data_IF_544124714505
#
_entry.id   IF_544124714505
#
_cell.length_a   1.000
_cell.length_b   1.000
_cell.length_c   1.000
_cell.angle_alpha   90.00
_cell.angle_beta   90.00
_cell.angle_gamma   90.00
#
_symmetry.space_group_name_H-M   'P 1'
#
loop_
_entity.id
_entity.type
_entity.pdbx_description
1 polymer ?
#
# COMPACT_ATOMS: atom_id res chain seq x y z
N UNK A 1 -17.23 -34.99 -73.16
CA UNK A 1 -15.75 -34.55 -73.50
C UNK A 1 -14.87 -34.25 -72.26
N UNK A 2 -14.34 -34.98 -71.41
CA UNK A 2 -13.12 -34.60 -70.44
C UNK A 2 -12.97 -33.60 -69.84
N UNK A 3 -12.67 -33.94 -68.41
CA UNK A 3 -11.61 -33.33 -67.48
C UNK A 3 -12.48 -32.92 -66.25
N UNK A 4 -12.43 -33.85 -65.18
CA UNK A 4 -11.31 -33.80 -64.32
C UNK A 4 -10.37 -32.58 -63.64
N UNK A 5 -11.45 -31.84 -62.35
CA UNK A 5 -10.40 -31.37 -61.56
C UNK A 5 -10.74 -31.90 -59.96
N UNK A 6 -9.72 -32.27 -59.30
CA UNK A 6 -9.84 -32.25 -58.18
C UNK A 6 -9.32 -31.17 -57.30
N UNK A 7 -10.03 -30.81 -56.18
CA UNK A 7 -9.38 -29.91 -55.30
C UNK A 7 -9.65 -30.26 -54.12
N UNK A 8 -8.20 -30.00 -53.16
CA UNK A 8 -8.44 -30.80 -52.30
C UNK A 8 -8.63 -29.86 -51.22
N UNK A 9 -9.80 -29.69 -50.75
CA UNK A 9 -9.69 -28.39 -49.29
C UNK A 9 -8.83 -28.24 -48.27
N UNK A 10 -8.28 -28.08 -48.03
CA UNK A 10 -7.60 -27.78 -46.91
C UNK A 10 -8.49 -27.23 -45.97
N UNK A 11 -8.81 -27.83 -45.02
CA UNK A 11 -9.84 -27.86 -43.75
C UNK A 11 -8.52 -27.11 -42.15
N UNK A 12 -8.95 -25.75 -42.52
CA UNK A 12 -7.78 -24.57 -41.20
C UNK A 12 -9.09 -24.62 -39.96
N UNK A 13 -8.55 -25.69 -39.15
CA UNK A 13 -9.45 -26.15 -38.33
C UNK A 13 -8.39 -24.81 -37.11
N UNK A 14 -9.53 -23.72 -37.42
CA UNK A 14 -9.65 -22.55 -36.31
C UNK A 14 -9.53 -22.22 -34.67
N UNK A 15 -8.80 -22.94 -34.10
CA UNK A 15 -8.96 -23.41 -32.72
C UNK A 15 -8.93 -21.99 -32.03
N UNK A 16 -10.53 -21.39 -31.89
CA UNK A 16 -10.49 -20.92 -30.57
C UNK A 16 -10.19 -20.83 -29.69
N UNK A 17 -9.15 -20.55 -29.16
CA UNK A 17 -8.54 -20.39 -27.65
C UNK A 17 -9.45 -19.61 -27.20
N UNK A 18 -10.46 -19.93 -26.37
CA UNK A 18 -11.26 -19.66 -25.23
C UNK A 18 -10.09 -19.21 -24.04
N UNK A 19 -9.20 -18.06 -24.58
CA UNK A 19 -9.10 -17.80 -22.72
C UNK A 19 -9.90 -17.38 -21.85
N UNK A 20 -10.06 -18.14 -20.87
CA UNK A 20 -10.72 -18.32 -19.87
C UNK A 20 -9.85 -17.45 -18.78
N UNK A 21 -10.19 -15.51 -19.31
CA UNK A 21 -9.77 -14.97 -18.35
C UNK A 21 -10.63 -15.26 -16.99
N UNK A 22 -10.51 -15.72 -15.83
CA UNK A 22 -11.15 -15.71 -14.56
C UNK A 22 -11.52 -14.36 -14.39
N UNK A 23 -12.51 -14.08 -15.01
CA UNK A 23 -13.26 -12.63 -14.82
C UNK A 23 -13.68 -12.82 -13.03
N UNK A 24 -12.41 -11.71 -12.24
CA UNK A 24 -12.65 -11.18 -11.18
C UNK A 24 -14.52 -11.36 -10.88
N UNK A 25 -15.05 -12.20 -10.16
CA UNK A 25 -16.50 -12.32 -9.58
C UNK A 25 -16.89 -10.68 -8.96
N UNK A 26 -17.66 -10.14 -9.10
CA UNK A 26 -17.77 -9.24 -8.26
C UNK A 26 -18.52 -9.72 -6.80
N UNK A 27 -18.59 -8.72 -5.95
CA UNK A 27 -19.30 -9.04 -4.72
C UNK A 27 -20.83 -9.45 -4.75
N UNK A 28 -20.98 -10.38 -4.99
CA UNK A 28 -22.32 -10.92 -5.42
C UNK A 28 -23.59 -10.31 -4.57
N UNK A 29 -24.46 -9.70 -5.18
CA UNK A 29 -26.18 -9.55 -4.39
C UNK A 29 -26.87 -11.07 -3.82
N UNK A 30 -26.31 -12.34 -4.37
CA UNK A 30 -26.80 -13.27 -3.88
C UNK A 30 -26.87 -13.36 -2.40
N UNK A 31 -27.87 -13.80 -1.49
CA UNK A 31 -27.99 -13.84 0.00
C UNK A 31 -26.77 -14.88 0.40
N UNK A 32 -26.35 -14.23 1.00
CA UNK A 32 -24.95 -14.83 2.09
C UNK A 32 -25.52 -16.26 3.32
N UNK A 33 -25.37 -17.26 2.75
CA UNK A 33 -25.57 -18.36 3.31
C UNK A 33 -24.48 -18.49 4.79
N UNK A 34 -23.87 -18.36 5.57
CA UNK A 34 -23.29 -18.53 6.53
C UNK A 34 -22.61 -19.96 6.74
N UNK A 35 -21.91 -20.69 6.73
CA UNK A 35 -21.39 -21.84 6.75
C UNK A 35 -21.51 -22.39 8.06
N UNK A 36 -22.04 -22.94 8.64
CA UNK A 36 -22.24 -23.75 9.59
C UNK A 36 -21.05 -25.02 10.69
N UNK A 37 -19.82 -24.28 11.27
CA UNK A 37 -19.60 -25.28 11.93
C UNK A 37 -20.13 -26.30 12.77
N UNK A 38 -19.53 -27.20 13.24
CA UNK A 38 -20.21 -28.25 14.39
C UNK A 38 -19.50 -27.84 15.04
N UNK A 39 -19.54 -27.07 16.32
CA UNK A 39 -19.13 -26.85 17.62
C UNK A 39 -18.03 -27.65 18.32
N UNK A 40 -18.89 -28.64 18.55
CA UNK A 40 -18.49 -29.86 18.78
C UNK A 40 -16.47 -30.58 18.01
N UNK A 41 -16.86 -30.45 17.16
CA UNK A 41 -15.75 -30.96 15.75
C UNK A 41 -14.49 -30.09 16.22
N UNK A 42 -14.40 -28.58 16.80
CA UNK A 42 -13.63 -27.52 16.58
C UNK A 42 -13.41 -27.40 18.17
N UNK A 43 -11.97 -26.67 18.11
CA UNK A 43 -11.60 -26.01 19.52
C UNK A 43 -11.12 -24.00 19.08
N UNK A 44 -11.05 -23.45 19.89
CA UNK A 44 -10.90 -22.07 20.01
C UNK A 44 -9.11 -22.07 19.63
N UNK A 45 -8.68 -21.46 18.69
CA UNK A 45 -7.49 -21.32 18.44
C UNK A 45 -7.14 -19.84 18.68
N UNK A 46 -8.17 -18.98 18.83
CA UNK A 46 -7.77 -17.93 19.74
C UNK A 46 -8.70 -17.14 21.22
N UNK A 47 -8.63 -17.07 21.98
CA UNK A 47 -9.42 -16.89 22.84
C UNK A 47 -10.26 -15.38 22.44
N UNK A 48 -9.27 -14.22 22.34
CA UNK A 48 -10.00 -12.94 22.49
C UNK A 48 -9.38 -12.66 20.90
N UNK A 49 -10.78 -11.92 20.31
CA UNK A 49 -10.60 -10.99 19.30
C UNK A 49 -10.82 -9.59 19.23
N UNK A 50 -10.44 -8.60 18.42
CA UNK A 50 -10.79 -7.22 18.41
C UNK A 50 -10.85 -6.74 16.58
N UNK A 51 -12.24 -6.25 16.38
CA UNK A 51 -12.09 -5.57 14.99
C UNK A 51 -11.65 -4.33 14.93
N UNK A 52 -10.70 -3.93 14.50
CA UNK A 52 -10.51 -1.89 13.95
C UNK A 52 -11.47 -2.11 12.64
N UNK A 53 -12.29 -1.29 12.57
CA UNK A 53 -13.34 -0.73 11.68
C UNK A 53 -12.67 0.43 10.75
N UNK A 54 -12.63 0.60 9.43
CA UNK A 54 -12.07 1.80 8.89
C UNK A 54 -13.62 2.84 8.71
N UNK A 55 -13.76 3.48 9.73
CA UNK A 55 -15.06 4.73 8.89
C UNK A 55 -14.77 6.24 8.55
N UNK A 56 -13.11 6.05 8.25
CA UNK A 56 -12.43 7.46 7.53
C UNK A 56 -13.49 7.54 6.00
N UNK A 57 -12.94 8.99 5.57
CA UNK A 57 -13.78 9.38 4.39
C UNK A 57 -13.43 8.64 3.63
N UNK A 58 -12.26 8.38 3.08
CA UNK A 58 -12.13 7.31 1.71
C UNK A 58 -12.99 6.29 2.13
N UNK A 59 -13.45 6.13 2.84
CA UNK A 59 -14.54 4.50 3.01
C UNK A 59 -15.81 5.35 2.65
N UNK A 60 -16.24 6.27 2.01
CA UNK A 60 -17.10 6.90 1.68
C UNK A 60 -16.98 7.07 0.17
N UNK A 61 -15.85 6.44 -0.76
CA UNK A 61 -16.02 5.92 -1.88
C UNK A 61 -17.06 4.68 -2.04
N UNK A 62 -16.82 4.68 -3.71
CA UNK A 62 -18.03 3.45 -4.01
C UNK A 62 -16.85 2.56 -4.86
N UNK A 63 -16.92 1.72 -4.42
CA UNK A 63 -16.38 0.38 -4.96
C UNK A 63 -17.52 -0.78 -5.55
N UNK A 64 -17.13 -1.01 -6.95
CA UNK A 64 -18.38 -2.38 -7.19
C UNK A 64 -19.74 -1.67 -7.35
N UNK A 65 -19.93 -0.56 -7.33
CA UNK A 65 -21.40 -0.17 -7.64
C UNK A 65 -21.72 0.19 -5.85
N UNK A 66 -21.25 -0.16 -5.23
CA UNK A 66 -21.86 -0.29 -3.55
C UNK A 66 -20.59 1.00 -2.78
N UNK A 67 -20.82 1.60 -1.54
CA UNK A 67 -20.17 2.08 -0.50
C UNK A 67 -19.16 1.01 -0.04
N UNK A 68 -17.71 1.86 -0.36
CA UNK A 68 -16.42 0.97 0.87
C UNK A 68 -16.96 0.48 1.99
N UNK A 69 -17.57 1.35 2.98
CA UNK A 69 -17.59 1.33 4.44
C UNK A 69 -18.81 0.48 4.61
N UNK A 70 -19.59 0.33 3.23
CA UNK A 70 -21.09 -1.05 3.35
C UNK A 70 -20.68 -1.80 3.38
N UNK A 71 -19.78 -2.37 2.30
CA UNK A 71 -19.04 -3.50 2.15
C UNK A 71 -18.32 -4.29 3.12
N UNK A 72 -17.74 -3.38 3.78
CA UNK A 72 -16.68 -3.80 5.00
C UNK A 72 -17.55 -4.25 6.12
N UNK A 73 -18.33 -3.39 6.65
CA UNK A 73 -19.52 -3.83 7.13
C UNK A 73 -20.14 -5.40 6.98
N UNK A 74 -20.41 -5.60 5.70
CA UNK A 74 -20.60 -6.21 4.97
C UNK A 74 -20.22 -8.07 5.32
N UNK A 75 -18.78 -7.65 5.53
CA UNK A 75 -17.62 -8.10 5.37
C UNK A 75 -17.70 -8.74 7.24
N UNK A 76 -17.99 -7.69 7.81
CA UNK A 76 -17.36 -7.83 9.35
C UNK A 76 -18.96 -9.10 9.90
N UNK A 77 -19.68 -8.73 8.89
CA UNK A 77 -21.55 -9.62 9.47
C UNK A 77 -21.18 -10.92 8.57
N UNK A 78 -20.61 -11.25 7.92
CA UNK A 78 -20.66 -12.04 6.91
C UNK A 78 -19.61 -13.24 7.74
N UNK A 79 -18.62 -12.86 8.50
CA UNK A 79 -17.61 -13.15 9.79
C UNK A 79 -18.29 -13.52 10.55
N UNK A 80 -19.16 -12.74 11.26
CA UNK A 80 -19.88 -12.48 12.84
C UNK A 80 -21.02 -14.07 12.77
N UNK A 81 -21.49 -14.28 11.61
CA UNK A 81 -22.53 -15.20 11.29
C UNK A 81 -21.59 -16.21 10.82
N UNK A 82 -20.31 -16.61 10.52
CA UNK A 82 -19.98 -17.78 10.21
C UNK A 82 -19.10 -18.00 11.60
N UNK A 83 -18.93 -17.33 12.32
CA UNK A 83 -17.77 -17.89 13.63
C UNK A 83 -18.81 -18.83 14.63
N UNK A 84 -18.55 -19.97 14.93
CA UNK A 84 -19.37 -20.57 15.48
C UNK A 84 -19.34 -20.12 17.00
N UNK A 85 -20.27 -20.71 18.11
CA UNK A 85 -20.95 -20.19 19.33
C UNK A 85 -19.52 -20.89 19.90
N UNK A 86 -18.15 -20.81 20.62
CA UNK A 86 -17.66 -21.00 21.16
C UNK A 86 -17.12 -19.68 22.12
N UNK A 87 -16.60 -19.62 23.23
CA UNK A 87 -15.91 -19.12 24.51
C UNK A 87 -15.20 -17.68 23.56
N UNK A 88 -15.72 -17.21 23.20
CA UNK A 88 -14.82 -16.07 22.60
C UNK A 88 -14.94 -14.82 23.44
N UNK A 89 -13.97 -13.98 23.82
CA UNK A 89 -14.34 -12.25 23.77
C UNK A 89 -13.85 -11.56 22.73
N UNK A 90 -14.78 -10.85 22.35
CA UNK A 90 -15.05 -9.81 21.38
C UNK A 90 -15.36 -8.51 21.66
N UNK A 91 -14.46 -7.72 20.54
CA UNK A 91 -14.60 -6.23 20.37
C UNK A 91 -14.41 -5.50 19.01
N UNK A 92 -15.04 -4.23 19.01
CA UNK A 92 -14.83 -3.96 17.90
C UNK A 92 -14.77 -2.15 18.22
N UNK A 93 -13.46 -1.45 17.67
CA UNK A 93 -13.40 -0.18 17.48
C UNK A 93 -13.31 0.47 16.26
N UNK A 94 -13.33 1.26 15.92
CA UNK A 94 -13.55 2.25 14.91
C UNK A 94 -12.45 3.50 15.04
N UNK A 95 -12.49 3.95 13.68
CA UNK A 95 -11.54 5.30 13.10
C UNK A 95 -12.45 6.09 12.26
N UNK A 96 -11.68 7.55 12.09
CA UNK A 96 -12.27 8.29 11.42
C UNK A 96 -12.99 9.39 12.41
N UNK A 97 -13.55 9.87 12.06
CA UNK A 97 -14.01 11.67 12.04
C UNK A 97 -15.20 12.13 11.51
N UNK A 98 -16.68 11.90 12.18
CA UNK A 98 -18.07 12.23 11.69
C UNK A 98 -18.84 12.85 12.08
N UNK A 99 -19.92 13.36 12.02
CA UNK A 99 -21.11 13.57 13.03
C UNK A 99 -21.52 12.57 13.41
N UNK A 100 -21.63 11.20 13.26
CA UNK A 100 -22.05 9.94 13.17
C UNK A 100 -21.34 8.80 14.17
N UNK A 101 -19.87 8.97 13.91
CA UNK A 101 -18.96 8.47 14.98
C UNK A 101 -18.06 9.09 16.10
N UNK A 102 -17.99 8.69 16.81
CA UNK A 102 -17.55 8.64 18.24
C UNK A 102 -16.47 9.79 18.19
N UNK A 103 -16.59 10.99 19.36
CA UNK A 103 -15.41 11.65 19.21
C UNK A 103 -13.92 11.43 19.49
N UNK A 104 -13.22 12.04 18.98
CA UNK A 104 -11.73 11.31 18.82
C UNK A 104 -11.27 10.55 17.63
N UNK A 105 -10.00 10.27 17.78
CA UNK A 105 -9.55 9.84 16.13
C UNK A 105 -9.73 8.56 16.12
N UNK A 106 -9.92 7.61 17.11
CA UNK A 106 -10.49 6.20 17.65
C UNK A 106 -11.39 5.72 18.69
N UNK A 107 -12.39 4.83 18.60
CA UNK A 107 -13.14 4.76 19.93
C UNK A 107 -13.35 2.81 19.80
N UNK A 108 -13.38 2.61 21.07
CA UNK A 108 -14.19 1.32 21.04
C UNK A 108 -15.67 1.16 20.96
N UNK A 109 -16.55 0.60 20.47
CA UNK A 109 -17.78 1.17 20.55
C UNK A 109 -18.39 -0.43 20.73
N UNK A 110 -17.36 -1.49 20.89
CA UNK A 110 -17.92 -2.89 21.65
C UNK A 110 -17.05 -3.07 21.82
N UNK A 111 -17.21 -3.35 23.78
CA UNK A 111 -16.01 -3.74 24.26
C UNK A 111 -15.49 -5.20 24.79
N UNK A 112 -14.38 -5.64 24.62
CA UNK A 112 -13.91 -7.01 24.68
C UNK A 112 -14.96 -7.60 26.10
N UNK A 113 -15.71 -7.89 25.64
CA UNK A 113 -16.87 -8.87 26.69
C UNK A 113 -16.67 -10.34 26.38
N UNK A 114 -17.41 -11.02 26.97
CA UNK A 114 -17.99 -12.22 26.43
C UNK A 114 -19.00 -12.15 25.23
N UNK A 115 -18.47 -12.90 23.55
CA UNK A 115 -18.69 -12.65 22.33
C UNK A 115 -20.34 -13.11 22.10
N UNK A 116 -21.32 -12.34 21.57
CA UNK A 116 -22.31 -12.91 21.12
C UNK A 116 -22.38 -12.30 19.98
N UNK A 117 -22.83 -12.74 18.57
CA UNK A 117 -23.29 -12.73 17.21
C UNK A 117 -24.37 -11.44 17.33
N UNK A 118 -25.39 -11.24 18.02
CA UNK A 118 -25.96 -10.18 18.36
C UNK A 118 -25.67 -8.68 18.27
N UNK A 119 -24.28 -9.56 19.56
CA UNK A 119 -23.92 -7.61 20.02
C UNK A 119 -23.13 -6.75 19.11
N UNK A 120 -22.10 -7.83 18.16
CA UNK A 120 -21.58 -7.24 17.37
C UNK A 120 -22.24 -6.96 16.14
N UNK A 121 -22.93 -7.28 15.56
CA UNK A 121 -23.92 -6.95 14.78
C UNK A 121 -24.28 -5.83 15.06
N UNK A 122 -25.42 -5.36 16.19
CA UNK A 122 -25.73 -4.33 16.75
C UNK A 122 -24.28 -3.11 16.61
N UNK A 123 -23.25 -3.46 17.14
CA UNK A 123 -22.25 -2.89 17.06
C UNK A 123 -21.34 -2.05 16.07
N UNK A 124 -21.48 -3.07 14.76
CA UNK A 124 -21.34 -2.95 13.24
C UNK A 124 -22.89 -1.94 12.89
N UNK A 125 -23.56 -2.09 13.11
CA UNK A 125 -24.81 -1.43 12.77
C UNK A 125 -24.98 0.23 13.01
N UNK A 126 -24.03 0.81 13.97
CA UNK A 126 -23.69 1.73 14.76
C UNK A 126 -22.55 3.11 13.45
N UNK A 127 -22.14 2.23 12.96
CA UNK A 127 -21.32 2.62 12.00
C UNK A 127 -21.89 3.05 10.72
N UNK A 128 -22.56 4.42 10.77
CA UNK A 128 -23.39 4.52 9.75
C UNK A 128 -23.04 5.51 8.74
N UNK A 129 -22.17 6.25 9.30
CA UNK A 129 -21.26 7.16 8.44
C UNK A 129 -19.75 7.15 8.33
N UNK A 130 -18.84 8.01 7.61
CA UNK A 130 -17.62 8.29 7.29
C UNK A 130 -16.85 9.53 7.31
N UNK A 131 -15.97 9.75 7.65
CA UNK A 131 -16.00 10.85 8.04
C UNK A 131 -14.40 11.03 8.24
N UNK A 132 -13.32 12.48 8.35
CA UNK A 132 -11.91 12.73 8.65
C UNK A 132 -11.14 11.98 8.36
N UNK A 133 -10.02 11.81 8.49
CA UNK A 133 -8.71 11.31 8.44
C UNK A 133 -8.67 9.50 8.55
N UNK A 134 -7.88 9.42 8.39
CA UNK A 134 -7.72 7.47 8.61
C UNK A 134 -6.27 7.29 9.29
N UNK A 135 -6.65 7.93 10.77
CA UNK A 135 -5.89 7.54 11.66
C UNK A 135 -6.06 5.51 12.43
N UNK A 136 -5.13 5.29 11.17
CA UNK A 136 -5.13 3.50 11.74
C UNK A 136 -4.29 2.98 13.01
N UNK A 137 -2.75 3.96 13.15
CA UNK A 137 -2.12 3.99 13.82
C UNK A 137 -2.80 4.13 15.37
N UNK A 138 -3.54 5.09 15.48
CA UNK A 138 -3.97 5.62 16.41
C UNK A 138 -4.91 4.78 17.24
N UNK A 139 -5.85 3.98 16.18
CA UNK A 139 -6.61 2.91 16.31
C UNK A 139 -5.87 1.62 16.71
N UNK A 140 -4.64 1.37 16.72
CA UNK A 140 -4.17 -0.02 16.47
C UNK A 140 -3.29 0.86 18.12
N UNK A 141 -2.99 1.75 18.58
CA UNK A 141 -2.29 2.33 19.74
C UNK A 141 -3.28 2.17 20.69
N UNK A 142 -4.46 2.44 20.20
CA UNK A 142 -5.48 2.62 21.67
C UNK A 142 -6.41 0.89 21.54
N UNK A 143 -6.06 -0.22 20.75
CA UNK A 143 -6.37 -1.14 20.74
C UNK A 143 -5.54 -2.08 22.07
N UNK A 144 -4.10 -1.33 22.04
CA UNK A 144 -3.27 -1.52 22.80
C UNK A 144 -4.11 -2.28 24.57
N UNK A 145 -4.33 -0.83 25.02
CA UNK A 145 -5.17 -1.15 26.50
C UNK A 145 -6.14 -1.77 26.07
N UNK A 146 -6.84 -2.04 24.83
CA UNK A 146 -8.14 -3.10 25.04
C UNK A 146 -7.78 -4.60 25.60
N UNK A 147 -7.12 -4.80 24.69
CA UNK A 147 -6.33 -6.45 24.67
C UNK A 147 -4.69 -6.56 25.41
N UNK A 148 -3.91 -6.03 25.69
CA UNK A 148 -3.17 -6.14 26.64
C UNK A 148 -3.19 -6.90 27.80
N UNK A 149 -4.23 -6.89 28.38
CA UNK A 149 -4.24 -7.24 29.59
C UNK A 149 -5.54 -8.46 29.49
N UNK A 150 -5.74 -8.86 28.61
CA UNK A 150 -6.60 -9.87 28.27
C UNK A 150 -5.28 -11.36 28.46
N UNK A 151 -6.02 -12.47 29.39
CA UNK A 151 -5.34 -13.35 28.99
C UNK A 151 -5.82 -14.53 27.93
N UNK A 152 -4.38 -15.10 26.96
CA UNK A 152 -4.78 -16.27 26.18
C UNK A 152 -4.32 -14.97 24.54
N UNK A 153 -4.99 -15.89 23.61
CA UNK A 153 -4.46 -15.67 22.23
C UNK A 153 -5.35 -14.78 21.61
N UNK A 154 -5.23 -13.18 21.37
CA UNK A 154 -5.75 -12.51 20.25
C UNK A 154 -5.78 -12.58 18.97
N UNK A 155 -6.79 -12.81 17.94
CA UNK A 155 -6.22 -12.26 16.77
C UNK A 155 -7.56 -10.28 16.75
N UNK A 156 -6.29 -9.53 15.95
CA UNK A 156 -6.67 -8.36 15.74
C UNK A 156 -6.94 -8.49 14.05
N UNK A 157 -8.31 -8.07 14.01
CA UNK A 157 -8.70 -8.09 12.40
C UNK A 157 -9.03 -6.48 11.97
N UNK A 158 -8.50 -5.79 11.15
CA UNK A 158 -8.28 -4.53 10.59
C UNK A 158 -9.01 -5.17 9.42
N UNK A 159 -10.38 -3.77 9.34
CA UNK A 159 -11.04 -3.85 7.78
C UNK A 159 -11.03 -2.45 7.36
N UNK A 160 -10.15 -1.94 6.52
CA UNK A 160 -9.77 -0.93 5.76
C UNK A 160 -9.33 -1.37 4.19
N UNK A 161 -9.83 -0.06 3.57
CA UNK A 161 -9.03 0.09 2.05
C UNK A 161 -7.45 0.54 1.96
N UNK A 162 -7.06 1.02 3.57
CA UNK A 162 -5.57 1.30 3.70
C UNK A 162 -5.19 2.61 2.89
N UNK A 163 -6.21 3.35 2.65
CA UNK A 163 -6.18 4.65 1.36
C UNK A 163 -5.24 6.09 2.83
N UNK A 164 -4.96 6.77 2.31
CA UNK A 164 -4.54 8.16 3.10
C UNK A 164 -3.77 7.66 4.66
N UNK A 165 -2.98 6.97 4.65
CA UNK A 165 -2.72 6.79 6.01
C UNK A 165 -0.84 6.71 6.21
N UNK A 166 -0.12 6.62 4.63
CA UNK A 166 1.48 6.74 4.57
C UNK A 166 1.47 5.03 5.33
N UNK A 167 2.83 5.23 5.91
CA UNK A 167 3.53 3.94 6.30
C UNK A 167 2.99 4.13 8.00
N UNK A 168 2.12 5.07 8.63
CA UNK A 168 2.38 5.44 9.72
C UNK A 168 1.95 4.03 10.65
N UNK A 169 0.39 3.25 9.92
CA UNK A 169 0.18 1.94 10.74
C UNK A 169 1.45 0.84 11.65
N UNK A 170 2.55 0.83 10.38
CA UNK A 170 3.00 -0.25 10.93
C UNK A 170 4.35 -0.14 12.12
N UNK A 171 4.91 0.64 12.20
CA UNK A 171 5.28 0.44 13.71
C UNK A 171 4.31 0.52 14.69
N UNK A 172 3.34 0.94 15.02
CA UNK A 172 2.33 0.44 15.81
C UNK A 172 1.47 -0.41 16.28
N UNK A 173 1.82 -1.11 14.89
CA UNK A 173 1.35 -2.61 14.43
C UNK A 173 2.80 -3.91 15.41
N UNK A 174 3.55 -3.41 14.92
CA UNK A 174 4.99 -4.39 15.29
C UNK A 174 5.14 -3.57 17.23
N UNK A 175 4.93 -2.31 17.22
CA UNK A 175 5.06 -2.12 18.72
C UNK A 175 4.22 -3.00 20.03
N UNK A 176 2.83 -3.29 18.95
CA UNK A 176 1.81 -4.18 19.92
C UNK A 176 2.17 -5.62 19.75
N UNK A 177 2.40 -5.58 18.60
CA UNK A 177 3.41 -7.05 18.44
C UNK A 177 4.44 -7.32 19.67
N UNK A 178 5.15 -6.32 19.61
CA UNK A 178 6.21 -6.31 20.85
C UNK A 178 5.74 -6.91 22.04
N UNK A 179 4.93 -6.16 22.38
CA UNK A 179 4.19 -5.95 24.06
C UNK A 179 3.30 -7.54 24.14
N UNK A 180 2.86 -7.75 22.74
CA UNK A 180 2.14 -9.34 23.27
C UNK A 180 2.77 -10.06 23.19
N UNK A 181 3.80 -10.52 22.27
CA UNK A 181 4.21 -11.50 21.73
C UNK A 181 3.72 -12.64 20.83
N UNK A 182 3.99 -13.95 21.17
CA UNK A 182 2.81 -14.51 20.78
C UNK A 182 1.15 -14.89 20.34
N UNK A 183 1.14 -14.51 22.10
CA UNK A 183 -0.72 -13.56 21.78
C UNK A 183 -1.32 -12.94 21.19
N UNK A 184 -0.55 -12.66 20.04
CA UNK A 184 -1.54 -11.62 19.03
C UNK A 184 -0.73 -11.65 17.80
N UNK A 185 -1.72 -11.95 16.60
CA UNK A 185 -1.81 -12.47 15.44
C UNK A 185 -2.34 -11.05 14.73
N UNK A 186 -2.06 -10.29 13.58
CA UNK A 186 -2.97 -9.22 12.55
C UNK A 186 -2.97 -9.89 11.47
N UNK A 187 -4.57 -9.79 11.13
CA UNK A 187 -5.20 -10.14 10.06
C UNK A 187 -5.66 -8.24 9.27
N UNK A 188 -5.48 -8.43 7.89
CA UNK A 188 -5.77 -7.45 8.13
C UNK A 188 -6.74 -7.77 6.56
N UNK A 189 -8.17 -7.17 5.75
CA UNK A 189 -8.88 -7.15 5.17
C UNK A 189 -9.07 -5.87 4.60
N UNK A 190 -8.65 -6.14 3.40
CA UNK A 190 -8.87 -5.07 2.14
C UNK A 190 -9.90 -4.71 1.86
N UNK A 191 -10.42 -3.68 1.60
CA UNK A 191 -11.90 -2.95 0.90
C UNK A 191 -11.34 -2.31 -0.37
N UNK A 192 -11.86 -2.70 -1.95
CA UNK A 192 -11.53 -2.28 -2.88
C UNK A 192 -10.11 -2.46 -3.36
N UNK A 193 -9.64 -1.75 -4.39
CA UNK A 193 -8.56 -2.90 -5.30
C UNK A 193 -7.20 -1.67 -5.28
N UNK A 194 -6.97 -0.85 -4.49
CA UNK A 194 -6.02 0.25 -4.66
C UNK A 194 -4.47 -0.31 -4.33
N UNK A 195 -3.66 -0.40 -5.02
CA UNK A 195 -2.29 -0.81 -4.73
C UNK A 195 -1.58 -0.75 -3.56
N UNK A 196 -1.75 0.95 -3.26
CA UNK A 196 -1.15 1.58 -2.10
C UNK A 196 -1.39 1.11 -0.61
N UNK A 197 -3.14 0.90 -0.77
CA UNK A 197 -3.55 0.59 0.37
C UNK A 197 -3.08 -1.13 0.43
N UNK A 198 -3.15 -2.02 -0.04
CA UNK A 198 -3.03 -3.36 -0.90
C UNK A 198 -1.28 -3.05 0.18
N UNK A 199 -0.79 -2.41 -0.09
CA UNK A 199 1.05 -2.50 0.35
C UNK A 199 1.12 -2.60 1.15
N UNK A 200 -0.05 -1.32 2.05
CA UNK A 200 0.36 -0.85 3.37
C UNK A 200 -0.33 -2.08 4.60
N UNK A 201 -1.41 -2.41 4.18
CA UNK A 201 -2.31 -3.61 5.05
C UNK A 201 -1.36 -4.84 4.92
N UNK A 202 -0.86 -5.22 3.99
CA UNK A 202 -0.19 -6.52 3.64
C UNK A 202 1.21 -6.36 5.00
N UNK A 203 1.90 -4.62 4.64
CA UNK A 203 3.27 -4.44 5.81
C UNK A 203 2.35 -4.46 6.91
N UNK A 204 1.20 -4.00 7.55
CA UNK A 204 0.78 -3.86 8.77
C UNK A 204 0.71 -5.57 8.88
N UNK A 205 0.09 -6.49 8.42
CA UNK A 205 -0.22 -7.86 8.77
C UNK A 205 1.74 -8.26 8.85
N UNK A 206 2.22 -8.07 8.29
CA UNK A 206 3.54 -8.63 8.34
C UNK A 206 4.37 -7.96 9.79
N UNK A 207 3.81 -7.03 9.98
CA UNK A 207 4.58 -6.40 11.20
C UNK A 207 4.08 -6.87 12.75
N UNK A 208 3.11 -7.90 12.21
CA UNK A 208 2.22 -8.68 13.48
C UNK A 208 2.72 -10.24 13.39
N UNK A 209 3.92 -10.43 12.85
CA UNK A 209 5.06 -11.60 13.11
C UNK A 209 4.33 -12.87 12.71
N UNK A 210 2.79 -13.01 12.78
CA UNK A 210 1.51 -13.68 12.24
C UNK A 210 0.36 -13.73 11.99
N UNK A 211 -0.41 -13.84 11.44
CA UNK A 211 -1.67 -13.69 10.67
C UNK A 211 -1.05 -13.12 9.07
N UNK A 212 -2.54 -12.58 8.03
CA UNK A 212 -2.20 -12.43 6.92
C UNK A 212 -2.47 -11.42 6.23
N UNK A 213 -2.32 -10.84 5.47
CA UNK A 213 -3.72 -9.67 4.66
C UNK A 213 -4.78 -10.59 3.46
N UNK A 214 -5.94 -10.01 3.19
CA UNK A 214 -7.02 -10.77 2.66
C UNK A 214 -7.78 -9.35 1.95
N UNK A 215 -8.09 -9.65 0.72
CA UNK A 215 -8.73 -8.89 -0.05
C UNK A 215 -10.49 -9.24 0.48
N UNK A 216 -11.41 -8.46 0.71
CA UNK A 216 -12.74 -8.86 1.01
C UNK A 216 -13.48 -9.80 -0.02
N UNK A 217 -13.09 -8.74 -1.57
CA UNK A 217 -13.97 -9.78 -2.62
C UNK A 217 -13.38 -11.85 -2.56
N UNK A 218 -12.11 -11.65 -2.02
CA UNK A 218 -11.51 -13.32 -1.91
C UNK A 218 -12.25 -14.10 -0.87
N UNK A 219 -12.92 -13.44 0.25
CA UNK A 219 -13.54 -13.62 1.04
C UNK A 219 -15.07 -13.99 1.17
N UNK A 220 -15.71 -13.06 0.03
CA UNK A 220 -16.81 -12.94 0.17
C UNK A 220 -17.95 -13.90 -0.04
N UNK A 221 -17.45 -15.29 -0.68
CA UNK A 221 -18.53 -16.50 -0.72
C UNK A 221 -18.01 -16.98 0.76
N UNK A 222 -19.59 -17.97 1.31
CA UNK A 222 -19.45 -19.09 2.51
C UNK A 222 -18.43 -19.69 2.65
N UNK A 223 -17.94 -20.46 1.16
CA UNK A 223 -16.83 -21.02 1.64
C UNK A 223 -15.48 -20.53 2.01
N UNK A 224 -14.82 -19.55 1.27
CA UNK A 224 -14.21 -18.57 1.18
C UNK A 224 -14.11 -17.82 3.00
N UNK A 225 -15.22 -17.68 3.06
CA UNK A 225 -15.46 -17.14 4.91
C UNK A 225 -15.46 -18.37 5.73
N UNK A 226 -15.97 -19.04 5.43
CA UNK A 226 -15.69 -19.84 6.39
C UNK A 226 -13.83 -20.38 6.61
N UNK A 227 -13.36 -20.80 5.23
CA UNK A 227 -11.89 -20.71 5.44
C UNK A 227 -11.36 -19.76 6.10
N UNK A 228 -11.83 -18.41 5.95
CA UNK A 228 -10.97 -17.30 7.16
C UNK A 228 -11.16 -17.43 8.23
N UNK A 229 -12.63 -17.38 8.66
CA UNK A 229 -12.96 -18.15 10.11
C UNK A 229 -12.41 -19.37 10.80
N UNK A 230 -12.32 -20.15 9.89
CA UNK A 230 -11.28 -21.12 10.45
C UNK A 230 -10.20 -21.03 10.53
N UNK A 231 -9.26 -19.74 9.74
CA UNK A 231 -7.51 -19.83 9.91
C UNK A 231 -7.14 -19.02 10.81
N UNK A 232 -8.60 -18.16 11.64
CA UNK A 232 -8.31 -17.13 12.49
C UNK A 232 -8.98 -17.49 13.53
N UNK A 233 -9.86 -18.20 13.87
CA UNK A 233 -10.64 -18.24 15.23
C UNK A 233 -10.71 -19.45 15.39
N UNK A 234 -10.07 -20.78 14.70
CA UNK A 234 -10.69 -22.22 15.49
C UNK A 234 -9.50 -22.87 14.59
N UNK A 235 -9.64 -24.04 15.88
CA UNK A 235 -9.09 -25.34 14.93
C UNK A 235 -9.71 -26.54 14.96
N UNK A 236 -9.46 -27.52 14.26
CA UNK A 236 -10.46 -29.22 14.48
C UNK A 236 -9.84 -29.25 16.24
N UNK A 237 -11.03 -30.02 16.87
CA UNK A 237 -10.85 -30.74 18.44
C UNK A 237 -9.99 -32.14 18.09
N UNK A 238 -9.47 -32.78 19.28
CA UNK A 238 -8.36 -33.42 19.39
C UNK A 238 -7.35 -33.77 18.58
N UNK A 239 -6.95 -32.70 17.89
CA UNK A 239 -5.73 -32.21 16.77
C UNK A 239 -5.01 -31.46 17.40
N UNK A 240 -3.54 -31.84 18.17
CA UNK A 240 -2.80 -31.42 18.88
C UNK A 240 -1.73 -30.90 17.52
N UNK A 241 -1.24 -29.38 17.04
CA UNK A 241 -0.29 -29.25 16.38
C UNK A 241 0.66 -28.56 17.37
N UNK A 242 1.95 -28.98 17.38
CA UNK A 242 3.35 -28.93 17.96
C UNK A 242 3.81 -27.86 17.58
N UNK A 243 4.05 -27.63 16.65
CA UNK A 243 4.51 -27.09 15.83
C UNK A 243 4.23 -25.90 15.62
N UNK A 244 2.75 -25.91 14.90
CA UNK A 244 1.86 -25.27 14.22
C UNK A 244 2.23 -24.93 12.40
N UNK A 245 2.42 -25.50 11.69
CA UNK A 245 2.80 -25.91 10.73
C UNK A 245 1.62 -26.13 10.10
N UNK A 246 0.78 -26.23 10.38
CA UNK A 246 -0.53 -26.48 9.88
C UNK A 246 -1.06 -28.02 9.68
N UNK A 247 0.04 -28.64 9.61
CA UNK A 247 -0.51 -30.54 10.34
C UNK A 247 -0.51 -30.43 11.40
N UNK A 248 -1.65 -31.68 11.84
CA UNK A 248 -1.81 -32.42 13.23
C UNK A 248 -0.77 -33.31 13.56
N UNK A 249 -0.01 -33.44 14.45
CA UNK A 249 0.98 -33.80 15.52
C UNK A 249 0.45 -35.61 15.38
N UNK A 250 -0.67 -36.24 14.96
CA UNK A 250 -0.94 -37.30 14.58
C UNK A 250 -0.64 -37.91 13.31
N UNK A 251 -0.52 -36.97 12.17
CA UNK A 251 -0.32 -36.68 10.71
C UNK A 251 1.11 -35.92 10.35
N UNK A 252 1.87 -35.66 11.25
CA UNK A 252 2.88 -34.63 11.32
C UNK A 252 4.01 -35.94 11.54
N UNK A 253 4.73 -35.62 10.24
CA UNK A 253 6.07 -36.89 9.83
C UNK A 253 7.52 -35.56 10.84
N UNK A 254 7.61 -34.29 10.62
CA UNK A 254 8.16 -33.49 11.23
C UNK A 254 7.84 -32.81 12.06
N UNK A 255 8.11 -32.90 13.05
CA UNK A 255 7.16 -32.13 14.68
C UNK A 255 7.80 -31.27 14.96
N UNK A 256 8.45 -30.07 14.20
CA UNK A 256 9.38 -29.63 14.27
C UNK A 256 9.98 -28.35 13.10
N UNK A 257 8.94 -28.34 12.38
CA UNK A 257 8.83 -27.70 11.43
C UNK A 257 8.94 -26.32 11.86
N UNK A 258 9.35 -25.38 11.37
CA UNK A 258 9.28 -23.83 11.67
C UNK A 258 8.33 -23.38 10.74
N UNK A 259 7.16 -22.36 11.61
CA UNK A 259 6.15 -22.11 11.79
C UNK A 259 6.55 -21.07 10.33
N UNK A 260 5.47 -21.15 9.63
CA UNK A 260 5.09 -20.73 8.69
C UNK A 260 5.92 -21.18 6.96
N UNK A 261 6.87 -22.36 6.97
CA UNK A 261 6.96 -22.91 6.59
C UNK A 261 5.97 -23.97 5.52
N UNK A 262 6.08 -23.86 4.54
CA UNK A 262 5.14 -24.63 3.45
C UNK A 262 5.29 -26.43 3.70
N UNK A 263 4.54 -26.63 4.14
CA UNK A 263 5.02 -28.38 4.64
C UNK A 263 3.48 -29.40 3.34
N UNK A 264 4.50 -30.41 2.99
CA UNK A 264 2.93 -31.14 2.48
C UNK A 264 1.90 -32.00 3.35
N UNK A 265 1.26 -33.14 3.02
CA UNK A 265 0.43 -33.60 3.75
C UNK A 265 0.74 -34.28 5.27
N UNK A 266 2.01 -34.55 5.53
CA UNK A 266 2.68 -35.19 6.20
C UNK A 266 3.25 -34.16 7.36
N UNK A 267 3.91 -32.79 7.36
CA UNK A 267 3.85 -31.84 7.88
C UNK A 267 5.50 -31.30 7.41
N UNK A 268 6.04 -32.39 6.85
CA UNK A 268 7.57 -32.10 6.19
C UNK A 268 7.58 -31.24 5.27
N UNK A 269 8.80 -30.10 4.95
CA UNK A 269 9.05 -29.35 4.51
C UNK A 269 9.28 -29.28 3.08
N UNK A 270 7.90 -29.39 2.13
CA UNK A 270 8.32 -29.45 0.71
C UNK A 270 9.38 -28.90 0.30
N UNK A 271 10.70 -30.01 -0.27
CA UNK A 271 11.58 -29.55 -0.89
C UNK A 271 10.79 -28.44 -1.84
N UNK A 272 11.10 -27.12 -1.90
CA UNK A 272 10.31 -25.79 -2.80
C UNK A 272 11.04 -26.42 -3.56
N UNK A 273 10.17 -27.37 -4.71
CA UNK A 273 10.55 -27.00 -6.23
C UNK A 273 10.54 -25.16 -6.61
N UNK A 274 11.42 -25.27 -7.13
CA UNK A 274 11.57 -23.42 -7.09
C UNK A 274 10.51 -22.62 -7.44
N UNK A 275 9.91 -22.45 -6.37
CA UNK A 275 8.80 -21.36 -6.75
C UNK A 275 9.68 -20.40 -6.95
N UNK A 276 10.18 -19.43 -8.38
CA UNK A 276 10.20 -19.03 -8.89
C UNK A 276 9.64 -17.46 -7.78
N UNK A 277 10.36 -16.83 -7.08
CA UNK A 277 10.05 -15.93 -5.91
C UNK A 277 8.54 -15.18 -6.81
N UNK A 278 7.66 -15.07 -6.05
CA UNK A 278 6.83 -13.93 -7.03
C UNK A 278 7.83 -12.77 -7.56
N UNK A 279 7.65 -13.02 -8.89
CA UNK A 279 8.93 -11.99 -9.59
C UNK A 279 8.07 -10.50 -9.01
N UNK A 280 8.96 -10.33 -7.60
CA UNK A 280 8.45 -8.90 -7.65
C UNK A 280 8.86 -8.18 -8.82
N UNK A 281 8.12 -7.07 -9.34
CA UNK A 281 8.45 -6.61 -10.52
C UNK A 281 9.49 -5.99 -11.06
N UNK A 282 10.45 -6.29 -11.78
CA UNK A 282 11.78 -5.57 -11.42
C UNK A 282 11.47 -4.08 -10.81
N UNK A 283 12.75 -3.97 -10.19
CA UNK A 283 12.44 -2.67 -9.66
C UNK A 283 14.32 -2.23 -9.79
N UNK A 284 14.53 -2.06 -11.10
CA UNK A 284 15.79 -1.95 -11.69
C UNK A 284 16.62 -0.86 -11.06
N UNK A 285 15.84 -0.20 -10.53
CA UNK A 285 16.91 1.22 -10.20
C UNK A 285 16.26 1.68 -8.73
N UNK A 286 15.40 1.37 -7.97
CA UNK A 286 15.38 1.16 -6.62
C UNK A 286 14.52 2.22 -5.97
N UNK A 287 13.56 2.67 -7.00
CA UNK A 287 13.02 4.29 -6.97
C UNK A 287 11.80 3.94 -6.30
N UNK A 288 11.20 2.77 -6.36
CA UNK A 288 10.25 2.42 -5.62
C UNK A 288 8.81 2.10 -6.70
N UNK A 289 9.54 2.08 -7.70
CA UNK A 289 8.61 1.84 -9.01
C UNK A 289 8.71 0.82 -9.99
N UNK A 290 8.35 -0.28 -9.83
CA UNK A 290 8.33 -1.44 -10.83
C UNK A 290 8.66 -0.83 -12.79
N UNK A 291 9.52 -1.55 -13.26
CA UNK A 291 10.25 -1.19 -14.55
C UNK A 291 9.27 -1.48 -15.71
N UNK A 292 8.10 -2.06 -15.35
CA UNK A 292 6.70 -2.36 -16.62
C UNK A 292 5.67 -0.52 -16.05
N UNK A 293 6.23 0.07 -15.09
CA UNK A 293 5.42 0.84 -14.98
C UNK A 293 6.50 2.60 -14.70
N UNK A 294 7.63 2.16 -15.15
CA UNK A 294 8.36 3.10 -14.68
C UNK A 294 9.16 3.56 -16.01
N UNK A 295 8.76 5.14 -16.35
CA UNK A 295 8.76 5.81 -17.41
C UNK A 295 10.27 6.91 -17.16
N UNK A 296 11.27 6.69 -16.14
CA UNK A 296 12.14 7.27 -15.53
C UNK A 296 13.56 6.69 -15.71
N UNK A 297 13.60 5.23 -16.15
CA UNK A 297 14.50 4.28 -15.58
C UNK A 297 16.18 4.68 -15.04
N UNK A 298 16.70 4.40 -14.18
CA UNK A 298 17.88 5.01 -13.80
C UNK A 298 17.41 6.00 -12.84
N UNK A 299 16.57 6.35 -12.26
CA UNK A 299 16.15 7.75 -11.04
C UNK A 299 17.40 7.60 -10.03
N UNK A 300 18.19 8.73 -10.36
CA UNK A 300 19.39 8.41 -8.83
C UNK A 300 18.66 8.39 -7.31
N UNK A 301 19.61 7.13 -6.76
CA UNK A 301 18.93 6.77 -5.63
C UNK A 301 18.91 7.85 -4.35
N UNK A 302 17.60 7.37 -4.09
CA UNK A 302 16.81 8.70 -2.72
C UNK A 302 16.43 9.58 -3.41
N UNK A 303 16.35 10.35 -4.79
CA UNK A 303 15.62 10.94 -4.93
C UNK A 303 14.12 10.60 -4.86
N UNK A 304 13.01 11.80 -4.90
CA UNK A 304 11.61 11.65 -4.55
C UNK A 304 11.37 11.62 -5.60
N UNK A 305 10.66 10.39 -6.16
CA UNK A 305 9.58 10.62 -7.09
C UNK A 305 8.35 10.55 -7.42
N UNK A 306 7.70 10.64 -8.51
CA UNK A 306 6.20 10.86 -9.18
C UNK A 306 5.84 9.26 -9.13
N UNK A 307 4.94 9.21 -9.35
CA UNK A 307 3.79 8.15 -9.52
C UNK A 307 4.23 7.16 -11.26
N UNK A 308 5.23 7.52 -11.69
CA UNK A 308 5.92 7.24 -12.90
C UNK A 308 7.57 6.97 -13.06
N UNK A 309 7.55 7.01 -11.74
CA UNK A 309 9.42 6.75 -11.28
C UNK A 309 9.96 8.00 -11.85
N UNK A 310 9.79 9.27 -11.96
CA UNK A 310 10.72 10.46 -12.44
C UNK A 310 10.84 11.40 -11.22
N UNK A 311 12.03 11.73 -11.46
CA UNK A 311 12.76 12.33 -10.15
C UNK A 311 11.58 13.63 -10.05
N UNK A 312 11.55 14.11 -9.28
CA UNK A 312 10.46 15.40 -9.05
C UNK A 312 11.40 16.57 -8.52
N UNK A 313 11.88 17.26 -9.03
CA UNK A 313 12.40 18.67 -8.42
C UNK A 313 11.78 19.80 -8.47
N UNK A 314 11.24 20.74 -7.66
CA UNK A 314 10.58 22.00 -7.65
C UNK A 314 11.32 22.60 -8.40
N UNK A 315 11.20 23.81 -9.11
CA UNK A 315 11.40 24.79 -9.81
C UNK A 315 12.05 26.15 -8.55
N UNK A 316 12.82 26.80 -8.79
CA UNK A 316 13.94 27.56 -7.77
C UNK A 316 13.82 28.99 -8.80
N UNK A 317 12.47 29.76 -7.67
CA UNK A 317 11.76 30.86 -8.39
C UNK A 317 12.17 32.15 -7.70
N UNK A 318 12.68 33.14 -9.00
CA UNK A 318 13.66 34.84 -8.45
C UNK A 318 12.55 35.51 -8.62
N UNK A 319 13.01 36.37 -7.76
CA UNK A 319 12.51 37.69 -7.99
C UNK A 319 12.73 38.48 -9.13
N UNK A 320 12.27 39.22 -9.57
CA UNK A 320 12.50 40.25 -10.40
C UNK A 320 13.61 40.66 -9.95
N UNK A 321 14.86 40.84 -11.31
CA UNK A 321 16.18 41.32 -11.56
C UNK A 321 17.07 40.75 -10.55
N UNK A 322 16.77 39.82 -9.69
CA UNK A 322 17.52 39.29 -8.86
C UNK A 322 18.29 37.83 -9.06
N UNK A 323 19.39 37.37 -8.82
CA UNK A 323 20.17 36.01 -8.46
C UNK A 323 20.13 35.54 -7.18
N UNK A 324 19.56 35.67 -5.99
CA UNK A 324 20.11 35.30 -4.74
C UNK A 324 18.67 34.53 -4.38
N UNK A 325 19.06 33.27 -3.96
CA UNK A 325 18.22 32.19 -3.45
C UNK A 325 17.74 32.59 -2.40
N UNK A 326 16.30 32.47 -2.16
CA UNK A 326 15.59 32.63 -0.94
C UNK A 326 15.75 31.66 -0.37
N UNK A 327 15.75 32.03 1.02
CA UNK A 327 16.09 31.21 2.18
C UNK A 327 14.93 30.13 2.53
N UNK A 328 13.62 30.12 2.03
CA UNK A 328 12.68 29.04 1.73
C UNK A 328 13.21 27.99 0.69
N UNK A 329 14.30 27.45 0.41
CA UNK A 329 15.05 26.98 -0.84
C UNK A 329 15.97 25.93 0.15
N UNK A 330 16.36 26.10 1.51
CA UNK A 330 17.47 25.85 1.92
C UNK A 330 17.04 24.32 2.15
N UNK A 331 15.76 23.94 2.71
CA UNK A 331 15.51 22.10 2.84
C UNK A 331 15.55 21.78 1.40
N UNK A 332 15.19 22.20 0.66
CA UNK A 332 14.70 21.87 -1.02
C UNK A 332 15.79 21.35 -1.68
N UNK A 333 17.13 22.01 -1.26
CA UNK A 333 18.63 22.05 -1.48
C UNK A 333 19.16 21.36 -0.68
N UNK A 334 18.80 21.50 0.49
CA UNK A 334 19.68 19.85 1.25
C UNK A 334 19.34 18.55 0.59
N UNK A 335 17.54 18.11 0.13
CA UNK A 335 17.55 17.33 0.13
C UNK A 335 17.95 17.03 -1.27
N UNK A 336 17.96 17.74 -2.48
CA UNK A 336 18.83 17.61 -3.64
C UNK A 336 19.98 17.42 -3.03
N UNK A 337 20.90 18.04 -2.19
CA UNK A 337 22.34 17.47 -2.40
C UNK A 337 22.82 16.30 -1.77
N UNK A 338 21.74 15.64 -0.84
CA UNK A 338 21.56 14.58 -0.55
C UNK A 338 21.77 13.50 -1.62
N UNK A 339 20.90 13.44 -2.71
CA UNK A 339 20.87 12.83 -4.05
C UNK A 339 22.14 12.56 -4.75
N UNK A 340 22.89 14.17 -4.50
CA UNK A 340 23.73 14.24 -5.22
C UNK A 340 25.27 13.43 -4.87
N UNK A 341 25.18 13.34 -3.47
CA UNK A 341 26.48 12.93 -2.37
C UNK A 341 25.90 11.16 -2.70
N UNK A 342 24.65 10.57 -2.31
CA UNK A 342 24.42 9.26 -2.82
C UNK A 342 24.97 8.91 -4.20
N UNK A 343 25.40 9.59 -5.43
CA UNK A 343 25.24 9.06 -6.48
C UNK A 343 26.28 9.65 -6.70
N UNK A 344 27.43 9.02 -6.94
CA UNK A 344 28.96 10.20 -7.29
C UNK A 344 28.94 10.39 -9.09
N UNK A 345 28.28 9.63 -9.52
CA UNK A 345 28.50 9.74 -11.38
C UNK A 345 27.44 10.65 -11.89
N UNK A 346 26.21 11.08 -10.96
CA UNK A 346 24.96 11.73 -11.51
C UNK A 346 25.95 13.42 -11.84
N UNK A 347 25.14 13.77 -13.07
CA UNK A 347 25.50 14.83 -13.52
C UNK A 347 24.68 16.12 -14.55
N UNK A 348 24.60 16.95 -13.61
CA UNK A 348 23.30 17.85 -14.25
C UNK A 348 23.49 18.91 -14.95
N UNK A 349 22.51 19.47 -15.35
CA UNK A 349 22.37 21.15 -16.12
C UNK A 349 21.34 21.58 -15.71
N UNK A 350 21.63 22.99 -14.70
CA UNK A 350 20.77 23.93 -13.73
C UNK A 350 20.87 24.95 -15.36
N UNK A 351 19.93 25.22 -15.69
CA UNK A 351 18.66 25.83 -16.65
C UNK A 351 18.37 27.07 -15.75
N UNK A 352 18.63 27.97 -16.15
CA UNK A 352 18.45 29.25 -16.00
C UNK A 352 17.54 29.74 -16.85
N UNK A 353 16.63 30.54 -16.32
CA UNK A 353 15.44 31.38 -17.38
C UNK A 353 15.23 33.10 -16.52
N UNK A 354 14.65 33.56 -17.39
CA UNK A 354 13.85 35.03 -17.12
C UNK A 354 12.74 35.40 -17.51
N UNK A 355 12.12 35.99 -17.31
CA UNK A 355 10.74 37.00 -17.91
C UNK A 355 11.17 37.73 -19.45
N UNK A 356 10.57 37.89 -19.92
CA UNK A 356 10.50 39.03 -21.20
C UNK A 356 11.02 39.95 -21.09
N UNK A 357 11.06 40.41 -19.93
CA UNK A 357 11.25 42.17 -19.66
C UNK A 357 12.84 42.33 -19.33
N UNK A 358 13.66 43.39 -20.48
CA UNK A 358 14.78 43.54 -21.02
C UNK A 358 15.24 43.35 -22.03
N UNK A 359 16.62 43.62 -22.20
CA UNK A 359 17.30 43.34 -23.23
C UNK A 359 17.47 41.74 -23.60
N UNK A 360 17.67 41.06 -24.87
CA UNK A 360 18.53 39.93 -24.76
C UNK A 360 19.45 39.32 -24.46
N UNK A 361 20.71 40.74 -24.33
CA UNK A 361 22.01 40.22 -23.42
C UNK A 361 21.67 40.21 -22.35
N UNK A 362 20.80 41.23 -21.52
CA UNK A 362 20.74 41.42 -20.23
C UNK A 362 19.94 40.58 -19.66
N UNK A 363 18.71 39.48 -20.11
CA UNK A 363 18.14 38.33 -19.82
C UNK A 363 19.39 36.80 -20.14
N UNK A 364 19.99 36.78 -20.63
CA UNK A 364 20.75 36.00 -21.13
C UNK A 364 21.70 35.70 -19.79
N UNK A 365 22.79 36.89 -19.71
CA UNK A 365 23.91 36.84 -18.14
C UNK A 365 22.98 37.00 -16.98
N UNK A 366 21.42 37.45 -17.04
CA UNK A 366 20.71 37.06 -15.62
C UNK A 366 20.57 35.85 -15.17
N UNK A 367 19.99 35.07 -16.64
CA UNK A 367 19.96 33.73 -16.61
C UNK A 367 20.89 32.63 -15.93
N UNK A 368 22.11 32.98 -16.30
CA UNK A 368 23.47 32.56 -16.22
C UNK A 368 24.15 32.98 -14.51
N UNK A 369 23.48 33.74 -14.43
CA UNK A 369 24.16 33.77 -13.02
C UNK A 369 23.05 33.11 -11.74
N UNK A 370 22.03 33.29 -12.30
CA UNK A 370 20.80 32.39 -11.53
C UNK A 370 21.24 31.06 -11.37
N UNK A 371 21.45 30.27 -12.79
CA UNK A 371 22.22 28.71 -12.92
C UNK A 371 23.63 28.63 -11.71
N UNK A 372 24.50 29.56 -11.90
CA UNK A 372 25.55 29.83 -10.63
C UNK A 372 25.31 30.20 -9.36
N UNK A 373 24.33 30.66 -9.08
CA UNK A 373 23.70 31.01 -8.08
C UNK A 373 23.34 29.73 -7.25
N UNK A 374 22.61 28.58 -7.35
CA UNK A 374 21.96 27.71 -7.22
C UNK A 374 23.51 26.59 -7.27
N UNK A 375 24.08 26.69 -8.30
CA UNK A 375 25.41 25.76 -8.01
C UNK A 375 26.19 25.83 -6.94
N UNK A 376 26.46 27.35 -6.47
CA UNK A 376 27.56 27.78 -5.76
C UNK A 376 26.76 27.18 -4.44
N UNK A 377 25.54 27.27 -4.31
CA UNK A 377 24.67 26.94 -2.58
C UNK A 377 24.78 25.54 -2.85
N UNK A 378 24.49 24.79 -3.99
CA UNK A 378 24.73 22.97 -3.48
C UNK A 378 26.14 22.45 -3.42
N UNK A 379 26.93 23.19 -4.02
CA UNK A 379 28.87 23.53 -3.96
C UNK A 379 29.30 23.93 -2.43
N UNK A 380 28.22 24.90 -1.73
CA UNK A 380 28.59 24.77 -0.24
C UNK A 380 27.90 23.77 0.60
N UNK A 381 26.80 23.29 0.28
CA UNK A 381 26.45 21.93 0.70
C UNK A 381 27.02 20.43 0.60
N UNK A 382 28.35 20.80 0.08
CA UNK A 382 29.07 19.91 -0.28
C UNK A 382 28.58 18.90 -1.78
N UNK A 383 28.27 19.25 -2.39
CA UNK A 383 28.29 18.67 -3.80
C UNK A 383 28.76 18.98 -4.65
N UNK A 384 30.07 18.00 -5.11
CA UNK A 384 31.16 17.81 -6.09
C UNK A 384 30.89 19.06 -7.38
N UNK A 385 31.68 19.89 -7.63
CA UNK A 385 31.49 21.02 -8.64
C UNK A 385 31.01 20.30 -10.04
N UNK A 386 31.73 19.22 -10.23
CA UNK A 386 32.18 18.13 -11.34
C UNK A 386 30.65 17.55 -12.20
N UNK A 387 29.55 18.34 -10.85
CA UNK A 387 28.44 17.04 -11.23
C UNK A 387 27.35 18.07 -11.68
N UNK A 388 27.97 19.52 -11.93
CA UNK A 388 27.08 20.31 -12.00
C UNK A 388 27.61 21.34 -12.95
N UNK A 389 26.50 21.65 -13.80
CA UNK A 389 26.92 22.85 -15.13
C UNK A 389 25.95 23.23 -14.58
N UNK A 390 26.10 24.81 -15.96
CA UNK A 390 25.09 26.09 -15.75
C UNK A 390 24.81 26.17 -17.34
N UNK A 391 23.87 27.01 -17.46
CA UNK A 391 23.50 26.90 -18.74
C UNK A 391 22.27 28.21 -18.61
N UNK A 392 22.09 29.52 -19.31
CA UNK A 392 21.52 30.30 -19.35
C UNK A 392 20.48 30.86 -20.65
N UNK A 393 19.15 30.66 -20.71
CA UNK A 393 18.22 30.76 -21.75
C UNK A 393 17.42 32.01 -22.00
N UNK A 394 17.39 32.82 -20.98
CA UNK A 394 17.00 34.01 -20.76
C UNK A 394 15.45 34.06 -20.92
N UNK A 395 15.32 34.59 -21.89
CA UNK A 395 13.53 34.38 -22.04
C UNK A 395 13.64 33.31 -23.06
N UNK A 396 14.13 32.64 -23.66
CA UNK A 396 13.76 31.95 -24.98
C UNK A 396 12.93 30.58 -24.84
N UNK A 397 12.44 30.03 -23.45
CA UNK A 397 12.43 28.89 -23.09
C UNK A 397 11.08 29.42 -21.79
N UNK A 398 10.30 29.93 -21.90
CA UNK A 398 9.08 30.57 -21.30
C UNK A 398 7.85 28.91 -20.99
N UNK A 399 7.62 28.99 -19.48
CA UNK A 399 6.91 27.94 -19.38
C UNK A 399 4.87 28.38 -19.20
N UNK A 400 4.86 29.40 -19.21
CA UNK A 400 3.83 30.43 -19.15
C UNK A 400 3.46 31.41 -20.05
N UNK A 401 2.79 32.04 -20.21
CA UNK A 401 2.96 33.49 -21.00
C UNK A 401 2.99 34.59 -20.04
N UNK A 402 4.27 35.68 -20.61
CA UNK A 402 4.64 37.04 -19.78
C UNK A 402 3.89 37.94 -19.67
N UNK A 403 2.83 37.48 -20.08
CA UNK A 403 1.82 38.18 -20.49
C UNK A 403 1.21 39.53 -19.13
N UNK A 404 0.87 38.04 -17.67
CA UNK A 404 0.54 38.29 -16.58
C UNK A 404 1.77 38.61 -15.61
N UNK A 405 1.86 39.58 -14.33
CA UNK A 405 2.58 39.57 -13.44
C UNK A 405 3.34 38.15 -13.08
N UNK A 406 2.20 37.06 -12.71
CA UNK A 406 2.13 36.04 -12.10
C UNK A 406 3.08 34.72 -13.25
N UNK A 407 2.39 35.40 -14.35
CA UNK A 407 3.13 34.72 -15.93
C UNK A 407 4.64 34.74 -15.78
N UNK A 408 5.14 36.14 -15.39
CA UNK A 408 6.66 36.50 -15.40
C UNK A 408 7.51 36.01 -14.45
N UNK A 409 6.55 35.78 -13.17
CA UNK A 409 6.93 35.34 -11.90
C UNK A 409 7.70 33.92 -12.04
N UNK A 410 7.06 33.36 -13.12
CA UNK A 410 6.71 31.66 -12.90
C UNK A 410 8.25 31.36 -13.98
N UNK A 411 8.36 32.36 -15.53
CA UNK A 411 9.48 32.25 -16.01
C UNK A 411 10.74 32.96 -15.37
N UNK A 412 10.71 33.04 -14.48
CA UNK A 412 12.05 33.42 -13.25
C UNK A 412 12.56 31.84 -12.44
N UNK A 413 13.02 31.78 -13.50
CA UNK A 413 13.44 30.07 -11.83
C UNK A 413 14.60 29.45 -12.67
N UNK A 414 15.26 28.39 -12.35
CA UNK A 414 16.09 27.97 -12.62
C UNK A 414 15.66 26.32 -12.36
N UNK A 415 15.90 25.20 -13.89
CA UNK A 415 15.39 24.42 -13.51
C UNK A 415 16.53 23.05 -13.41
N UNK A 416 16.63 22.02 -13.27
CA UNK A 416 17.93 20.93 -13.19
C UNK A 416 16.87 19.87 -13.97
N UNK A 417 18.07 19.65 -14.64
CA UNK A 417 17.74 18.48 -15.83
C UNK A 417 19.10 17.63 -15.74
N UNK A 418 18.67 15.89 -16.03
CA UNK A 418 19.95 15.09 -15.59
C UNK A 418 20.40 15.08 -17.02
N UNK A 419 21.40 14.81 -17.08
CA UNK A 419 22.12 14.40 -18.29
C UNK A 419 22.09 12.92 -18.41
N UNK A 420 21.41 12.81 -19.18
CA UNK A 420 21.37 10.92 -19.89
C UNK A 420 22.70 10.60 -19.90
N UNK A 421 23.18 9.38 -19.89
CA UNK A 421 24.45 8.57 -20.50
C UNK A 421 24.13 8.84 -21.92
N UNK A 422 24.96 9.16 -23.03
CA UNK A 422 24.82 8.37 -24.52
C UNK A 422 25.13 7.18 -23.94
N UNK A 423 24.62 6.05 -24.01
CA UNK A 423 24.74 4.89 -24.35
C UNK A 423 25.63 4.36 -25.86
N UNK A 424 26.35 4.20 -25.43
CA UNK A 424 27.04 3.87 -26.73
C UNK A 424 26.69 2.72 -27.60
N UNK A 425 25.52 2.45 -28.29
CA UNK A 425 25.36 1.09 -28.74
C UNK A 425 26.27 -0.09 -29.38
#
# INVERSE_FOLDING_TARGET
>A
MKKMFSMVGLAIISALLMSCAAQKAPMSDSAFAPFKFTAKDYVQKVDNFLVILDGSTSMGDKYDGRMKLNLAKDIVNRMNQTIPELAFKGGLRTFGQGSCLPKGNTSLIYGITPYAKADLADAVSKVKCTGGNSPLDDAIVGAGPDITKLAGKTALIIVSDGLQMGKAPVAPAAALKKAMGDNLCIYTVQIGDAPEGKLLLDQVAAAGGCGFAVNAKDISSSAAMADFVQKVFIQKAGVRDSDGDGVPDDRDKCPNTPRGVKVDADGCPVKAAPVAAPVSPLDSDGDGVFDDRDQCPGTPKGAKVDARGCWVIENIWFDFDKADIKNGYARQLEEVAAVFKANPDLKVVLEGHTCDIGTKEYNQGLSERRADSVKKHLVSLGVPAQQLSTKGYGFTRPIVSDKTKDGRAKNRRVEITVIKKQTRG
#
